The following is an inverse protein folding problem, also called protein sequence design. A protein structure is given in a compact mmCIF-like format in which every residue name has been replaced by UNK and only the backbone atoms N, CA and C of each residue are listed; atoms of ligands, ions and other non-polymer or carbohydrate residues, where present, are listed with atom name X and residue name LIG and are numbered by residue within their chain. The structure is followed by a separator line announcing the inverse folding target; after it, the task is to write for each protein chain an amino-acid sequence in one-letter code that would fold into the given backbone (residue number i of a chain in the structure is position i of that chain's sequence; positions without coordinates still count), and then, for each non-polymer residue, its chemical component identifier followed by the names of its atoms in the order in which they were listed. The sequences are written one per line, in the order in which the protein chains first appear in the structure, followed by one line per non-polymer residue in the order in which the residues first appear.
data_IF_139172769908
#
_entry.id   IF_139172769908
#
_cell.length_a   1.000
_cell.length_b   1.000
_cell.length_c   1.000
_cell.angle_alpha   90.00
_cell.angle_beta   90.00
_cell.angle_gamma   90.00
#
_symmetry.space_group_name_H-M   'P 1'
#
loop_
_entity.id
_entity.type
_entity.pdbx_description
1 polymer ?
#
# COMPACT_ATOMS: atom_id res chain seq x y z
N UNK A 1 -37.35 10.44 -4.12
CA UNK A 1 -36.24 11.10 -4.89
C UNK A 1 -35.16 10.48 -4.51
N UNK A 2 -34.30 9.16 -4.72
CA UNK A 2 -33.74 8.21 -4.55
C UNK A 2 -32.15 8.66 -5.20
N UNK A 3 -31.75 9.96 -5.01
CA UNK A 3 -29.93 10.64 -5.25
C UNK A 3 -29.11 9.59 -4.83
N UNK A 4 -29.09 8.26 -5.14
CA UNK A 4 -28.03 7.80 -5.00
C UNK A 4 -27.42 7.61 -6.31
N UNK A 5 -25.96 7.92 -6.06
CA UNK A 5 -25.21 8.94 -7.34
C UNK A 5 -24.07 7.22 -7.95
N UNK A 6 -24.66 6.28 -7.76
CA UNK A 6 -23.55 4.44 -7.93
C UNK A 6 -24.56 4.19 -8.71
N UNK A 7 -24.02 4.13 -10.22
CA UNK A 7 -24.34 2.55 -10.74
C UNK A 7 -24.14 1.35 -10.48
N UNK A 8 -24.39 0.63 -10.28
CA UNK A 8 -24.40 -1.16 -9.95
C UNK A 8 -24.35 -1.46 -11.58
N UNK A 9 -23.12 -2.04 -11.95
CA UNK A 9 -22.94 -2.80 -13.63
C UNK A 9 -23.06 -4.05 -12.92
N UNK A 10 -24.23 -5.04 -13.30
CA UNK A 10 -24.21 -6.07 -12.89
C UNK A 10 -24.29 -6.73 -14.11
N UNK A 11 -23.49 -7.74 -14.34
CA UNK A 11 -23.70 -8.45 -15.55
C UNK A 11 -24.52 -9.19 -14.85
N UNK A 12 -25.54 -9.43 -15.29
CA UNK A 12 -27.15 -10.78 -15.05
C UNK A 12 -25.92 -12.19 -15.82
N UNK A 13 -25.74 -12.53 -14.42
CA UNK A 13 -25.72 -13.99 -14.62
C UNK A 13 -26.76 -15.03 -14.21
N UNK A 14 -27.29 -15.84 -15.54
CA UNK A 14 -28.24 -16.51 -15.10
C UNK A 14 -28.19 -17.40 -14.09
N UNK A 15 -27.71 -17.47 -12.57
CA UNK A 15 -28.10 -18.60 -12.31
C UNK A 15 -27.05 -18.26 -10.57
N UNK A 16 -27.54 -17.84 -9.68
CA UNK A 16 -27.03 -18.11 -8.61
C UNK A 16 -27.43 -19.34 -8.10
N UNK A 17 -26.73 -20.27 -8.39
CA UNK A 17 -26.51 -21.40 -7.50
C UNK A 17 -26.29 -21.27 -6.32
N UNK A 18 -27.62 -21.43 -5.46
CA UNK A 18 -27.88 -21.37 -4.51
C UNK A 18 -27.56 -22.23 -3.21
N UNK A 19 -26.52 -23.13 -3.77
CA UNK A 19 -26.23 -23.89 -2.62
C UNK A 19 -24.34 -23.87 -2.74
N UNK A 20 -23.92 -22.98 -1.99
CA UNK A 20 -22.93 -22.65 -1.67
C UNK A 20 -22.53 -21.09 -1.51
N UNK A 21 -21.12 -21.07 -0.97
CA UNK A 21 -20.84 -19.43 -0.90
C UNK A 21 -19.86 -18.26 -2.54
N UNK A 22 -20.29 -18.73 -3.41
CA UNK A 22 -19.86 -18.66 -4.52
C UNK A 22 -20.69 -16.83 -4.73
N UNK A 23 -19.57 -15.74 -4.87
CA UNK A 23 -20.06 -14.53 -5.61
C UNK A 23 -19.73 -14.07 -7.09
N UNK A 24 -20.31 -14.17 -7.32
CA UNK A 24 -20.14 -13.52 -9.11
C UNK A 24 -19.24 -12.44 -9.12
N UNK A 25 -18.10 -12.29 -10.27
CA UNK A 25 -17.20 -10.72 -10.03
C UNK A 25 -18.63 -9.84 -10.50
N UNK A 26 -17.74 -8.57 -9.35
CA UNK A 26 -18.99 -7.24 -9.97
C UNK A 26 -18.37 -6.33 -10.08
N UNK A 27 -18.70 -5.02 -10.75
CA UNK A 27 -17.69 -4.04 -10.55
C UNK A 27 -18.98 -3.20 -10.42
N UNK A 28 -18.14 -1.89 -9.37
CA UNK A 28 -19.62 -0.99 -8.93
C UNK A 28 -18.75 0.37 -9.83
N UNK A 29 -19.62 1.29 -10.28
CA UNK A 29 -19.34 2.51 -10.54
C UNK A 29 -19.81 3.52 -9.32
N UNK A 30 -19.23 3.98 -8.83
CA UNK A 30 -19.50 4.93 -8.13
C UNK A 30 -18.92 6.62 -8.10
N UNK A 31 -20.12 7.39 -8.02
CA UNK A 31 -19.33 8.94 -7.84
C UNK A 31 -19.24 9.67 -6.35
N UNK A 32 -19.32 8.95 -5.70
CA UNK A 32 -18.71 8.87 -4.42
C UNK A 32 -17.60 8.39 -3.92
N UNK A 33 -16.64 8.94 -3.87
CA UNK A 33 -15.37 8.54 -3.76
C UNK A 33 -14.91 7.85 -2.09
N UNK A 34 -15.79 8.16 -1.25
CA UNK A 34 -16.24 7.50 -0.09
C UNK A 34 -17.22 6.55 0.23
N UNK A 35 -17.62 5.87 -0.98
CA UNK A 35 -18.24 4.49 -0.76
C UNK A 35 -18.05 3.75 -0.22
N UNK A 36 -18.99 3.11 0.42
CA UNK A 36 -18.58 1.78 1.47
C UNK A 36 -17.71 1.12 0.83
N UNK A 37 -17.90 0.32 -0.35
CA UNK A 37 -16.55 -0.56 -0.95
C UNK A 37 -15.54 0.19 -1.55
N UNK A 38 -15.18 1.63 -1.71
CA UNK A 38 -14.28 1.95 -1.45
C UNK A 38 -13.40 2.29 -0.32
N UNK A 39 -13.89 2.16 0.67
CA UNK A 39 -13.29 2.20 2.26
C UNK A 39 -12.92 1.22 3.11
N UNK A 40 -14.03 -0.09 2.42
CA UNK A 40 -13.78 -1.16 3.35
C UNK A 40 -13.73 -2.08 2.64
N UNK A 41 -12.76 -3.06 3.47
CA UNK A 41 -12.34 -4.35 2.73
C UNK A 41 -12.79 -5.54 2.64
N UNK A 42 -13.93 -5.77 1.68
CA UNK A 42 -14.78 -6.90 1.28
C UNK A 42 -14.76 -8.32 1.40
N UNK A 43 -13.24 -8.01 1.20
CA UNK A 43 -12.45 -9.65 0.46
C UNK A 43 -13.24 -10.62 -0.48
N UNK A 44 -13.36 -10.13 -1.16
CA UNK A 44 -14.45 -10.38 -2.04
C UNK A 44 -14.29 -10.21 -3.33
N UNK A 45 -14.95 -10.81 -4.72
CA UNK A 45 -14.70 -10.89 -6.24
C UNK A 45 -15.28 -9.46 -6.28
N UNK A 46 -15.27 -8.03 -5.54
CA UNK A 46 -15.84 -7.16 -5.93
C UNK A 46 -14.54 -5.97 -6.01
N UNK A 47 -15.17 -5.24 -7.51
CA UNK A 47 -13.94 -4.48 -7.65
C UNK A 47 -14.83 -2.67 -8.31
N UNK A 48 -14.79 -1.80 -7.49
CA UNK A 48 -15.39 -0.62 -7.16
C UNK A 48 -14.38 0.41 -8.10
N UNK A 49 -15.15 1.23 -9.00
CA UNK A 49 -14.64 2.12 -9.45
C UNK A 49 -14.97 3.85 -9.60
N UNK A 50 -14.26 4.64 -9.49
CA UNK A 50 -14.04 5.85 -9.52
C UNK A 50 -13.54 6.17 -10.36
N UNK A 51 -14.30 7.67 -11.33
CA UNK A 51 -14.15 8.48 -12.49
C UNK A 51 -13.92 9.26 -12.52
N UNK A 52 -12.84 9.80 -12.07
CA UNK A 52 -12.02 11.43 -11.87
C UNK A 52 -11.83 12.51 -13.35
N UNK A 53 -11.96 13.54 -12.83
CA UNK A 53 -11.48 14.63 -13.99
C UNK A 53 -9.81 14.37 -14.09
N UNK A 54 -9.79 14.79 -15.36
CA UNK A 54 -8.19 14.70 -15.65
C UNK A 54 -7.38 16.32 -14.94
N UNK A 55 -7.99 17.43 -15.25
CA UNK A 55 -7.79 18.16 -14.14
C UNK A 55 -7.18 18.01 -13.05
N UNK A 56 -7.92 17.50 -12.50
CA UNK A 56 -8.04 16.78 -10.80
C UNK A 56 -7.44 15.91 -10.16
N UNK A 57 -6.20 15.19 -11.36
CA UNK A 57 -5.08 14.45 -10.48
C UNK A 57 -4.74 14.74 -9.98
N UNK A 58 -3.84 15.52 -9.30
CA UNK A 58 -3.41 15.74 -7.58
C UNK A 58 -4.20 15.56 -6.89
N UNK A 59 -5.54 16.71 -7.03
CA UNK A 59 -6.84 16.29 -5.83
C UNK A 59 -6.97 15.20 -5.96
N UNK A 60 -7.27 13.91 -6.59
CA UNK A 60 -7.57 12.60 -6.47
C UNK A 60 -6.72 11.53 -6.21
N UNK A 61 -4.93 12.13 -6.17
CA UNK A 61 -4.04 11.56 -5.21
C UNK A 61 -4.09 11.65 -3.63
N UNK A 62 -4.46 12.76 -3.21
CA UNK A 62 -4.76 13.18 -2.31
C UNK A 62 -5.95 12.13 -1.44
N UNK A 63 -7.43 12.39 -2.50
CA UNK A 63 -8.36 11.59 -2.10
C UNK A 63 -8.13 10.20 -2.00
N UNK A 64 -7.19 9.35 -2.89
CA UNK A 64 -6.86 8.09 -2.89
C UNK A 64 -5.49 7.65 -1.75
N UNK A 65 -4.63 8.76 -0.83
CA UNK A 65 -4.23 8.30 0.20
C UNK A 65 -4.95 7.91 1.54
N UNK A 66 -5.95 9.06 1.22
CA UNK A 66 -6.98 9.42 2.63
C UNK A 66 -8.07 8.36 2.33
N UNK A 67 -8.72 7.35 1.37
CA UNK A 67 -10.05 6.83 1.55
C UNK A 67 -9.97 5.79 2.32
N UNK A 68 -9.00 5.41 2.69
CA UNK A 68 -8.42 4.03 3.54
C UNK A 68 -7.28 3.92 4.23
N UNK A 69 -7.89 3.34 5.47
CA UNK A 69 -6.71 2.60 6.54
C UNK A 69 -6.00 1.96 6.12
N UNK A 70 -6.12 1.36 5.09
CA UNK A 70 -5.06 0.21 4.60
C UNK A 70 -4.11 0.74 3.13
N UNK A 71 -3.17 0.03 3.26
CA UNK A 71 -2.11 0.31 2.54
C UNK A 71 -1.02 -0.84 2.32
N UNK A 72 -1.49 -1.80 1.50
CA UNK A 72 -1.13 -3.36 1.29
C UNK A 72 -0.49 -2.89 -0.09
N UNK A 73 -1.12 -3.09 -1.24
CA UNK A 73 -0.69 -3.08 -2.50
C UNK A 73 -0.92 -1.52 -3.56
N UNK A 74 -0.73 -1.05 -4.23
CA UNK A 74 -1.31 -0.11 -5.36
C UNK A 74 -0.09 -0.33 -6.51
N UNK A 75 -0.92 0.30 -7.55
CA UNK A 75 -0.73 0.48 -8.84
C UNK A 75 -0.64 2.15 -9.48
N UNK A 76 -0.18 2.77 -10.08
CA UNK A 76 -0.30 4.11 -11.07
C UNK A 76 0.25 3.10 -12.39
N UNK A 77 -0.74 3.59 -13.66
CA UNK A 77 -0.56 3.47 -14.83
C UNK A 77 -0.59 4.45 -15.59
N UNK A 78 0.45 4.91 -16.10
CA UNK A 78 0.74 6.62 -17.18
C UNK A 78 1.92 5.88 -17.68
N UNK A 79 1.61 6.85 -18.79
CA UNK A 79 3.13 7.25 -19.40
C UNK A 79 3.37 7.99 -19.49
N UNK A 80 2.88 9.34 -18.71
CA UNK A 80 3.26 10.36 -18.46
C UNK A 80 4.17 10.14 -17.50
N UNK A 81 6.01 10.64 -17.10
CA UNK A 81 6.64 10.53 -16.27
C UNK A 81 6.37 11.33 -15.36
N UNK A 82 5.70 12.84 -15.62
CA UNK A 82 5.69 13.48 -14.36
C UNK A 82 4.76 13.06 -13.75
N UNK A 83 3.90 12.89 -14.31
CA UNK A 83 2.18 12.27 -13.62
C UNK A 83 3.01 10.96 -12.54
N UNK A 84 3.66 10.33 -13.05
CA UNK A 84 4.17 8.89 -12.18
C UNK A 84 4.86 9.72 -11.35
N UNK A 85 6.21 10.37 -11.43
CA UNK A 85 6.78 10.98 -10.34
C UNK A 85 5.81 11.73 -9.53
N UNK A 86 5.46 12.26 -9.59
CA UNK A 86 3.73 13.12 -9.04
C UNK A 86 3.45 12.04 -7.92
N UNK A 87 2.74 11.09 -8.72
CA UNK A 87 2.00 10.21 -7.91
C UNK A 87 2.94 9.24 -7.14
N UNK A 88 3.96 8.95 -7.49
CA UNK A 88 5.06 8.07 -6.96
C UNK A 88 5.22 8.93 -5.31
N UNK A 89 5.52 10.24 -5.75
CA UNK A 89 5.48 11.43 -4.15
C UNK A 89 4.69 11.36 -3.41
N UNK A 90 3.26 11.71 -3.58
CA UNK A 90 1.87 11.73 -3.72
C UNK A 90 1.53 10.64 -2.23
N UNK A 91 1.75 9.48 -3.05
CA UNK A 91 1.11 7.90 -2.62
C UNK A 91 2.30 7.13 -1.97
N UNK A 92 3.94 8.10 -0.86
CA UNK A 92 4.67 6.86 -1.09
C UNK A 92 4.29 5.95 0.26
N UNK A 93 3.22 6.69 0.93
CA UNK A 93 2.51 5.89 2.12
C UNK A 93 1.13 5.21 1.75
N UNK A 94 0.54 4.86 0.85
CA UNK A 94 -0.26 4.56 0.49
C UNK A 94 -0.18 2.86 -0.02
N UNK A 95 0.84 2.22 0.09
CA UNK A 95 1.07 1.32 -0.18
C UNK A 95 2.47 0.60 0.46
N UNK A 96 2.26 -0.41 0.64
CA UNK A 96 3.41 -1.25 1.00
C UNK A 96 4.48 -1.58 -0.43
N UNK A 97 3.79 -2.10 -1.25
CA UNK A 97 4.00 -2.52 -2.49
C UNK A 97 3.77 -1.74 -3.60
N UNK A 98 4.43 -0.42 -4.01
CA UNK A 98 3.65 0.45 -5.23
C UNK A 98 4.33 -0.12 -6.38
N UNK A 99 3.38 -0.32 -7.43
CA UNK A 99 3.82 -0.65 -8.82
C UNK A 99 3.50 0.47 -9.76
N UNK A 100 4.20 0.69 -11.04
CA UNK A 100 4.20 0.99 -11.95
C UNK A 100 4.11 1.00 -12.87
N UNK A 101 3.25 1.01 -14.04
CA UNK A 101 2.92 0.02 -14.93
C UNK A 101 3.15 -1.41 -14.98
N UNK A 102 2.39 -2.00 -13.76
CA UNK A 102 2.41 -3.43 -13.41
C UNK A 102 1.06 -3.76 -12.30
N UNK A 103 1.17 -4.95 -12.55
CA UNK A 103 -0.69 -5.17 -12.00
C UNK A 103 -0.14 -5.14 -10.42
N UNK A 104 -1.30 -4.53 -9.70
CA UNK A 104 -1.23 -4.10 -8.32
C UNK A 104 -1.00 -4.99 -7.06
N UNK A 105 -0.82 -6.18 -7.24
CA UNK A 105 -0.64 -7.49 -6.74
C UNK A 105 -0.02 -8.55 -6.97
N UNK A 106 0.50 -9.70 -5.65
CA UNK A 106 1.29 -11.11 -6.71
C UNK A 106 2.27 -10.86 -6.10
N UNK A 107 3.09 -10.43 -5.22
CA UNK A 107 4.51 -10.08 -5.19
C UNK A 107 5.24 -11.47 -5.85
N UNK A 108 6.30 -11.33 -6.33
CA UNK A 108 6.92 -12.61 -7.14
C UNK A 108 7.79 -13.07 -6.23
N UNK A 109 8.04 -13.99 -5.05
CA UNK A 109 9.19 -14.99 -4.35
C UNK A 109 10.59 -14.30 -5.34
N UNK A 110 11.43 -13.75 -4.49
CA UNK A 110 12.77 -13.39 -5.58
C UNK A 110 13.35 -12.04 -6.37
N UNK A 111 12.01 -11.47 -6.55
CA UNK A 111 11.58 -10.20 -7.34
C UNK A 111 11.49 -9.00 -6.24
N UNK A 112 11.05 -9.48 -5.54
CA UNK A 112 9.91 -7.97 -4.38
C UNK A 112 9.42 -8.84 -3.33
N UNK A 113 10.36 -8.17 -2.21
CA UNK A 113 9.69 -8.57 -0.67
C UNK A 113 8.25 -7.88 -0.71
N UNK A 114 7.53 -8.76 0.37
CA UNK A 114 6.09 -8.11 0.30
C UNK A 114 5.83 -7.57 1.50
N UNK A 115 4.86 -6.46 1.50
CA UNK A 115 4.39 -6.32 2.93
C UNK A 115 3.65 -4.86 3.08
N UNK A 116 2.83 -4.85 3.91
CA UNK A 116 1.63 -3.46 3.38
C UNK A 116 2.70 -2.69 4.91
N UNK A 117 1.88 -1.64 4.71
CA UNK A 117 1.72 -0.36 5.83
C UNK A 117 0.27 -0.27 6.64
N UNK A 118 0.47 0.77 7.12
CA UNK A 118 -0.79 1.13 7.92
C UNK A 118 -1.64 0.06 9.00
N UNK A 119 -2.92 0.12 8.78
CA UNK A 119 -3.66 -1.00 9.22
C UNK A 119 -3.52 -2.54 8.30
N UNK A 120 -2.63 -2.74 7.12
CA UNK A 120 -2.42 -3.41 6.20
C UNK A 120 -1.50 -4.39 7.05
N UNK A 121 -0.10 -4.12 8.46
CA UNK A 121 0.84 -4.37 8.18
C UNK A 121 1.96 -3.87 8.88
N UNK A 122 2.37 -4.61 9.38
CA UNK A 122 4.29 -3.83 9.74
C UNK A 122 5.12 -3.65 9.02
N UNK A 123 4.99 -3.68 7.68
CA UNK A 123 5.74 -3.46 6.34
C UNK A 123 7.18 -4.01 6.81
N UNK A 124 7.08 -5.84 7.19
CA UNK A 124 8.34 -6.10 7.89
C UNK A 124 9.00 -7.21 6.36
N UNK A 125 8.50 -7.18 5.14
CA UNK A 125 8.90 -6.88 3.68
C UNK A 125 9.82 -8.79 3.74
N UNK A 126 8.15 -9.33 3.71
CA UNK A 126 8.39 -11.22 3.78
C UNK A 126 9.10 -11.14 2.48
N UNK A 127 10.14 -11.96 2.29
CA UNK A 127 11.13 -12.60 1.04
C UNK A 127 12.36 -11.97 1.47
N UNK A 128 12.60 -10.66 2.42
CA UNK A 128 13.89 -10.06 2.25
C UNK A 128 14.69 -10.06 3.73
N UNK A 129 15.71 -9.91 4.19
CA UNK A 129 16.38 -10.09 4.96
C UNK A 129 15.85 -9.10 6.44
N UNK A 130 14.93 -8.21 5.37
CA UNK A 130 14.07 -7.17 6.66
C UNK A 130 13.32 -7.86 7.73
N UNK A 131 13.18 -8.62 7.00
CA UNK A 131 11.95 -9.83 8.21
C UNK A 131 12.72 -10.48 8.83
N UNK A 132 13.74 -11.26 8.87
CA UNK A 132 14.30 -11.37 9.59
C UNK A 132 15.01 -10.60 10.92
N UNK A 133 15.16 -9.92 10.76
CA UNK A 133 16.11 -8.89 11.89
C UNK A 133 14.91 -8.79 13.20
N UNK A 134 13.53 -9.12 12.71
CA UNK A 134 12.05 -9.16 13.64
C UNK A 134 12.48 -10.19 14.74
N UNK A 135 13.22 -11.40 13.93
CA UNK A 135 13.30 -12.01 15.15
C UNK A 135 15.06 -12.54 15.37
N UNK A 136 15.64 -11.42 15.15
CA UNK A 136 17.29 -11.01 16.23
C UNK A 136 16.86 -10.71 16.91
N UNK A 137 17.90 -10.90 18.15
CA UNK A 137 18.04 -9.47 19.02
C UNK A 137 19.59 -9.27 18.98
N UNK A 138 20.03 -8.05 18.18
CA UNK A 138 21.37 -7.85 18.38
C UNK A 138 22.41 -7.44 19.42
N UNK A 139 23.28 -8.52 19.32
CA UNK A 139 24.04 -7.91 20.19
C UNK A 139 25.51 -7.23 19.99
N UNK A 140 26.03 -6.09 20.54
CA UNK A 140 27.41 -5.27 20.39
C UNK A 140 28.50 -6.12 21.35
N UNK A 141 29.20 -6.67 20.83
CA UNK A 141 30.30 -6.79 21.75
C UNK A 141 31.66 -5.92 21.38
N UNK A 142 32.27 -5.61 22.37
CA UNK A 142 33.21 -4.30 22.16
C UNK A 142 34.17 -4.54 23.06
N UNK A 143 35.51 -5.46 22.81
CA UNK A 143 36.61 -6.09 23.97
C UNK A 143 38.04 -4.84 23.52
N UNK A 144 38.30 -4.61 24.70
CA UNK A 144 39.56 -3.61 24.70
C UNK A 144 41.03 -3.98 25.30
N UNK A 145 41.87 -4.71 24.50
CA UNK A 145 43.20 -5.33 25.28
C UNK A 145 44.07 -4.34 25.91
N UNK A 146 43.89 -2.88 25.47
CA UNK A 146 44.71 -2.10 26.10
C UNK A 146 43.54 -0.92 26.55
N UNK A 147 43.27 -1.27 27.76
CA UNK A 147 42.00 -0.42 28.23
C UNK A 147 42.70 0.87 28.71
N UNK A 148 41.85 2.33 28.17
CA UNK A 148 42.36 3.67 28.15
C UNK A 148 42.45 4.07 29.65
N UNK A 149 44.08 4.82 30.31
CA UNK A 149 43.89 4.86 31.35
C UNK A 149 43.53 6.34 31.88
N UNK A 150 43.12 7.06 30.55
CA UNK A 150 43.26 8.33 30.58
C UNK A 150 41.48 8.87 30.77
N UNK A 151 40.78 9.18 31.17
CA UNK A 151 39.30 9.57 31.05
C UNK A 151 38.95 10.76 30.00
N UNK A 152 40.06 11.38 29.39
CA UNK A 152 39.41 12.74 28.85
C UNK A 152 39.21 12.34 27.27
N UNK A 153 38.39 12.85 26.51
CA UNK A 153 38.63 12.61 25.09
C UNK A 153 40.02 13.74 24.19
N UNK A 154 40.25 13.20 23.14
CA UNK A 154 40.96 14.81 22.65
C UNK A 154 40.91 15.84 22.87
N UNK A 155 39.60 16.24 22.13
CA UNK A 155 39.15 17.34 22.64
C UNK A 155 39.21 17.86 23.80
N UNK A 156 39.22 16.85 24.85
CA UNK A 156 39.48 18.07 26.13
C UNK A 156 40.69 18.08 26.43
N UNK A 157 42.06 17.85 24.89
CA UNK A 157 43.25 18.49 25.93
C UNK A 157 43.95 19.10 24.86
N UNK A 158 42.55 19.97 23.97
CA UNK A 158 43.27 21.25 23.04
C UNK A 158 42.91 22.17 24.15
N UNK A 159 44.10 22.73 24.71
CA UNK A 159 44.23 23.89 25.61
C UNK A 159 44.77 25.75 24.36
#
# INVERSE_FOLDING_TARGET
MDSNPTRQFFKKSTGLNASGFFIEPTVIETFDPQYVTMCEELFGPVLTVYVYDENKFEETLKLVDNTSPYALTGSVIAQDRNAVELATKKLRHAAGNFYINDKPTGAVVGQQPFGGARASGTNDKAGSILNLYRWLSARTIKETFNPPTDYRYPFMLES
#
